data_IF_132520808619
#
_entry.id   IF_132520808619
#
_cell.length_a   1.000
_cell.length_b   1.000
_cell.length_c   1.000
_cell.angle_alpha   90.00
_cell.angle_beta   90.00
_cell.angle_gamma   90.00
#
_symmetry.space_group_name_H-M   'P 1'
#
loop_
_entity.id
_entity.type
_entity.pdbx_description
1 polymer ?
#
# COMPACT_ATOMS: atom_id res chain seq x y z
N UNK A 1 -10.11 -16.09 -22.39
CA UNK A 1 -10.74 -14.71 -23.50
C UNK A 1 -9.40 -15.08 -24.58
N UNK A 2 -10.19 -14.84 -25.79
CA UNK A 2 -9.69 -14.92 -27.16
C UNK A 2 -9.23 -13.43 -27.65
N UNK A 3 -8.40 -13.55 -28.25
CA UNK A 3 -8.12 -12.09 -29.21
C UNK A 3 -8.19 -12.29 -30.77
N UNK A 4 -9.10 -11.58 -31.97
CA UNK A 4 -8.82 -11.72 -33.12
C UNK A 4 -7.44 -11.51 -33.45
N UNK A 5 -6.92 -12.61 -34.33
CA UNK A 5 -5.88 -12.66 -35.04
C UNK A 5 -5.40 -11.20 -36.10
N UNK A 6 -4.56 -10.66 -36.32
CA UNK A 6 -4.39 -9.96 -37.50
C UNK A 6 -4.39 -10.12 -38.70
N UNK A 7 -4.88 -11.06 -39.21
CA UNK A 7 -4.48 -11.28 -40.42
C UNK A 7 -6.04 -11.81 -40.76
N UNK A 8 -6.59 -10.96 -42.10
CA UNK A 8 -7.61 -11.05 -42.85
C UNK A 8 -8.62 -12.53 -42.74
N UNK A 9 -10.02 -12.88 -41.79
CA UNK A 9 -10.27 -13.84 -41.90
C UNK A 9 -9.78 -15.28 -40.86
N UNK A 10 -9.10 -14.91 -39.92
CA UNK A 10 -8.64 -15.63 -39.18
C UNK A 10 -9.33 -15.92 -37.86
N UNK A 11 -9.50 -16.67 -37.12
CA UNK A 11 -10.18 -16.81 -36.10
C UNK A 11 -9.50 -16.06 -34.95
N UNK A 12 -10.73 -15.99 -33.89
CA UNK A 12 -10.04 -15.56 -32.45
C UNK A 12 -9.14 -17.07 -31.75
N UNK A 13 -8.12 -16.13 -31.00
CA UNK A 13 -7.43 -17.83 -30.38
C UNK A 13 -7.06 -17.72 -29.13
N UNK A 14 -7.56 -18.26 -28.40
CA UNK A 14 -7.32 -18.30 -26.83
C UNK A 14 -5.76 -17.87 -26.41
N UNK A 15 -6.29 -16.74 -25.49
CA UNK A 15 -4.57 -15.74 -25.28
C UNK A 15 -4.68 -16.39 -23.40
N UNK A 16 -5.52 -16.37 -22.62
CA UNK A 16 -5.62 -16.41 -21.33
C UNK A 16 -6.84 -17.13 -20.99
N UNK A 17 -6.88 -17.48 -19.35
CA UNK A 17 -7.93 -17.85 -18.66
C UNK A 17 -8.16 -17.02 -17.62
N UNK A 18 -8.68 -16.31 -16.97
CA UNK A 18 -9.06 -16.34 -15.71
C UNK A 18 -10.10 -16.81 -14.55
N UNK A 19 -9.34 -16.91 -13.88
CA UNK A 19 -10.41 -17.86 -12.52
C UNK A 19 -10.47 -17.44 -11.21
N UNK A 20 -11.82 -17.06 -10.26
CA UNK A 20 -11.43 -16.60 -9.00
C UNK A 20 -13.12 -15.74 -8.54
N UNK A 21 -12.95 -15.84 -7.70
CA UNK A 21 -14.53 -15.60 -6.81
C UNK A 21 -15.45 -14.17 -7.35
N UNK A 22 -14.19 -13.49 -7.55
CA UNK A 22 -14.41 -11.81 -7.82
C UNK A 22 -12.58 -11.10 -8.03
N UNK A 23 -12.89 -9.84 -8.92
CA UNK A 23 -11.79 -9.48 -9.28
C UNK A 23 -11.22 -10.01 -10.34
N UNK A 24 -11.89 -10.41 -11.11
CA UNK A 24 -11.41 -11.06 -12.39
C UNK A 24 -11.09 -9.79 -13.70
N UNK A 25 -9.75 -9.66 -13.44
CA UNK A 25 -8.93 -9.28 -14.60
C UNK A 25 -7.69 -9.96 -15.36
N UNK A 26 -7.40 -9.39 -16.76
CA UNK A 26 -6.00 -10.33 -17.19
C UNK A 26 -6.01 -9.05 -18.41
N UNK A 27 -4.32 -9.25 -18.33
CA UNK A 27 -3.19 -8.26 -18.91
C UNK A 27 -3.00 -9.05 -20.37
N UNK A 28 -2.85 -8.30 -21.11
CA UNK A 28 -2.69 -9.08 -22.66
C UNK A 28 -0.92 -8.33 -22.90
N UNK A 29 0.06 -8.99 -22.61
CA UNK A 29 1.21 -8.09 -21.98
C UNK A 29 1.82 -9.26 -23.78
N UNK A 30 0.93 -9.78 -24.54
CA UNK A 30 1.64 -9.58 -25.90
C UNK A 30 1.49 -8.52 -27.03
N UNK A 31 1.05 -7.47 -26.73
CA UNK A 31 0.32 -6.49 -27.63
C UNK A 31 1.62 -5.47 -27.84
N UNK A 32 1.56 -5.33 -29.13
CA UNK A 32 2.58 -4.26 -29.94
C UNK A 32 1.46 -2.78 -29.54
N UNK A 33 2.28 -1.47 -28.81
CA UNK A 33 2.37 -0.22 -28.98
C UNK A 33 1.45 0.64 -29.80
N UNK A 34 0.95 1.37 -30.31
CA UNK A 34 -0.53 1.76 -30.91
C UNK A 34 -1.05 1.45 -32.10
N UNK A 35 -0.96 -0.12 -31.49
CA UNK A 35 -2.20 -1.22 -32.17
C UNK A 35 -3.71 -1.23 -31.19
N UNK A 36 -4.25 -1.53 -32.43
CA UNK A 36 -5.95 -1.92 -31.53
C UNK A 36 -6.21 -3.15 -31.97
N UNK A 37 -6.86 -3.88 -31.08
CA UNK A 37 -7.24 -5.06 -30.38
C UNK A 37 -8.20 -6.02 -30.29
N UNK A 38 -9.40 -6.48 -30.79
CA UNK A 38 -10.59 -7.42 -30.50
C UNK A 38 -10.18 -8.23 -29.73
N UNK A 39 -11.23 -8.62 -28.74
CA UNK A 39 -11.19 -9.19 -27.59
C UNK A 39 -12.52 -10.05 -27.43
N UNK A 40 -13.27 -11.19 -27.10
CA UNK A 40 -13.93 -12.51 -26.95
C UNK A 40 -13.72 -12.46 -25.67
N UNK A 41 -14.48 -12.36 -24.32
CA UNK A 41 -14.79 -12.97 -23.45
C UNK A 41 -15.69 -13.29 -22.99
N UNK A 42 -15.74 -14.69 -22.76
CA UNK A 42 -16.96 -15.42 -22.58
C UNK A 42 -16.81 -16.76 -21.46
N UNK A 43 -17.66 -17.40 -20.47
CA UNK A 43 -17.67 -18.38 -19.33
C UNK A 43 -17.39 -19.22 -19.50
N UNK A 44 -17.26 -20.43 -18.87
CA UNK A 44 -17.81 -21.68 -18.84
C UNK A 44 -17.63 -22.54 -20.33
N UNK A 45 -15.85 -22.76 -20.75
CA UNK A 45 -15.35 -23.35 -21.87
C UNK A 45 -16.48 -22.83 -23.06
N UNK A 46 -16.88 -21.46 -23.16
CA UNK A 46 -17.36 -20.42 -24.60
C UNK A 46 -19.33 -21.58 -24.94
N UNK A 47 -19.44 -21.61 -23.68
CA UNK A 47 -21.00 -22.03 -23.61
C UNK A 47 -21.55 -20.98 -22.97
N UNK A 48 -21.38 -20.12 -22.03
CA UNK A 48 -21.80 -19.10 -21.52
C UNK A 48 -21.84 -17.61 -22.38
N UNK A 49 -22.52 -16.58 -21.31
CA UNK A 49 -22.47 -15.53 -22.50
C UNK A 49 -21.24 -14.83 -22.47
N UNK A 50 -21.28 -14.27 -23.95
CA UNK A 50 -20.11 -13.66 -24.55
C UNK A 50 -19.83 -11.98 -24.52
N UNK A 51 -19.06 -11.55 -24.34
CA UNK A 51 -18.81 -10.03 -25.10
C UNK A 51 -17.72 -9.71 -25.49
N UNK A 52 -17.48 -9.10 -26.21
CA UNK A 52 -16.73 -8.23 -27.22
C UNK A 52 -16.53 -7.06 -26.91
N UNK A 53 -14.53 -6.71 -26.59
CA UNK A 53 -14.07 -5.09 -26.25
C UNK A 53 -13.16 -5.01 -27.28
N UNK A 54 -13.07 -4.07 -27.74
CA UNK A 54 -11.88 -3.35 -28.41
C UNK A 54 -11.06 -2.50 -27.17
N UNK A 55 -9.58 -2.43 -27.68
CA UNK A 55 -8.58 -1.75 -26.67
C UNK A 55 -7.49 -1.52 -28.01
N UNK A 56 -6.86 -0.28 -27.39
CA UNK A 56 -5.63 0.10 -28.06
C UNK A 56 -4.31 0.49 -26.74
N UNK A 57 -3.39 -0.36 -27.49
CA UNK A 57 -2.22 -0.46 -26.82
C UNK A 57 -1.69 1.03 -26.86
N UNK A 58 -1.29 1.72 -26.09
CA UNK A 58 -1.15 3.24 -26.31
C UNK A 58 0.17 3.52 -25.95
N UNK A 59 0.88 4.29 -26.44
CA UNK A 59 2.04 4.68 -26.29
C UNK A 59 2.49 5.78 -25.30
N UNK A 60 2.98 5.44 -24.53
CA UNK A 60 3.21 5.97 -23.18
C UNK A 60 4.34 7.37 -23.64
N UNK A 61 3.81 8.28 -24.29
CA UNK A 61 5.11 9.43 -25.20
C UNK A 61 5.44 10.25 -24.34
N UNK A 62 5.62 10.52 -23.26
CA UNK A 62 6.07 11.13 -22.34
C UNK A 62 5.92 11.46 -20.49
N UNK A 63 6.30 12.20 -19.58
CA UNK A 63 6.55 11.52 -18.35
C UNK A 63 5.12 11.72 -18.11
N UNK A 64 3.92 12.81 -18.46
CA UNK A 64 2.69 12.38 -17.66
C UNK A 64 1.66 11.27 -17.95
N UNK A 65 2.12 10.71 -19.56
CA UNK A 65 1.41 9.44 -20.08
C UNK A 65 1.64 8.18 -19.03
N UNK A 66 2.84 8.38 -18.72
CA UNK A 66 3.64 7.20 -18.00
C UNK A 66 3.26 7.26 -16.58
N UNK A 67 3.19 8.30 -15.96
CA UNK A 67 2.90 8.52 -14.62
C UNK A 67 1.17 8.42 -14.55
N UNK A 68 0.27 8.53 -15.36
CA UNK A 68 -0.70 8.21 -15.63
C UNK A 68 -1.51 6.75 -15.76
N UNK A 69 -0.32 5.83 -16.68
CA UNK A 69 -0.51 4.68 -16.44
C UNK A 69 -0.37 3.27 -15.28
N UNK A 70 0.74 4.45 -14.86
CA UNK A 70 1.47 3.62 -13.86
C UNK A 70 0.30 3.71 -12.55
N UNK A 71 -0.18 4.89 -12.38
CA UNK A 71 -1.08 5.57 -11.14
C UNK A 71 -2.63 4.31 -11.88
N UNK A 72 -3.01 4.56 -13.35
CA UNK A 72 -3.82 3.81 -13.26
C UNK A 72 -3.73 2.24 -12.72
N UNK A 73 -2.77 1.58 -13.77
CA UNK A 73 -2.30 0.06 -13.20
C UNK A 73 -2.20 -0.09 -11.71
N UNK A 74 -1.79 0.83 -10.88
CA UNK A 74 -1.66 0.93 -9.32
C UNK A 74 -3.21 0.45 -8.63
N UNK A 75 -3.77 1.71 -9.24
CA UNK A 75 -5.52 1.99 -8.79
C UNK A 75 -6.09 0.31 -9.20
N UNK A 76 -6.17 -0.19 -10.75
CA UNK A 76 -6.66 -1.37 -10.69
C UNK A 76 -6.25 -2.51 -9.77
N UNK A 77 -5.36 -2.42 -8.92
CA UNK A 77 -5.15 -3.20 -7.77
C UNK A 77 -6.49 -2.83 -6.95
N UNK A 78 -6.56 -1.91 -6.34
CA UNK A 78 -7.52 -1.48 -5.14
C UNK A 78 -9.32 -1.83 -6.25
N UNK A 79 -9.37 -0.97 -7.28
CA UNK A 79 -10.68 -1.91 -7.85
C UNK A 79 -10.97 -2.63 -8.10
N UNK A 80 -10.16 -3.96 -8.39
CA UNK A 80 -10.02 -5.37 -8.47
C UNK A 80 -10.39 -5.94 -7.56
N UNK A 81 -9.68 -5.97 -6.60
CA UNK A 81 -8.62 -6.63 -5.40
C UNK A 81 -9.86 -6.59 -4.36
N UNK A 82 -10.90 -5.19 -4.86
CA UNK A 82 -12.04 -5.37 -3.46
C UNK A 82 -13.04 -6.09 -3.53
N UNK A 83 -13.28 -6.60 -2.73
CA UNK A 83 -14.76 -7.57 -2.37
C UNK A 83 -16.19 -7.06 -3.06
N UNK A 84 -16.36 -7.40 -4.04
CA UNK A 84 -17.88 -6.47 -3.81
C UNK A 84 -19.06 -6.12 -3.04
N UNK A 85 -19.34 -7.23 -2.00
CA UNK A 85 -20.39 -7.24 -1.49
C UNK A 85 -20.13 -6.23 -0.32
N UNK A 86 -18.56 -6.16 0.24
CA UNK A 86 -18.21 -5.81 1.68
C UNK A 86 -16.97 -4.61 1.59
N UNK A 87 -16.18 -4.42 0.10
CA UNK A 87 -15.68 -3.39 0.25
C UNK A 87 -14.26 -3.68 0.59
N UNK A 88 -13.88 -4.68 1.23
CA UNK A 88 -12.30 -4.84 1.94
C UNK A 88 -11.60 -5.34 0.86
N UNK A 89 -10.49 -5.17 0.93
CA UNK A 89 -9.80 -5.26 -0.41
C UNK A 89 -8.73 -6.26 0.39
N UNK A 90 -8.05 -7.03 -0.74
CA UNK A 90 -7.04 -7.87 -0.21
C UNK A 90 -5.94 -7.70 0.04
N UNK A 91 -5.43 -8.61 0.66
CA UNK A 91 -3.51 -8.05 1.01
C UNK A 91 -2.97 -8.19 -0.43
N UNK A 92 -3.19 -9.16 -1.05
CA UNK A 92 -2.24 -9.43 -2.04
C UNK A 92 -3.68 -10.25 -3.53
N UNK A 93 -2.72 -9.59 -4.71
CA UNK A 93 -3.61 -10.36 -5.85
C UNK A 93 -3.37 -11.36 -5.90
N UNK A 94 -3.86 -12.49 -4.92
CA UNK A 94 -3.88 -13.75 -4.66
C UNK A 94 -5.63 -13.94 -4.31
N UNK A 95 -6.07 -15.11 -5.19
CA UNK A 95 -7.51 -15.45 -4.84
C UNK A 95 -7.88 -16.21 -3.31
N UNK A 96 -6.77 -16.62 -2.72
CA UNK A 96 -6.56 -17.08 -1.63
C UNK A 96 -6.70 -16.25 -0.15
N UNK A 97 -5.86 -14.85 -0.92
CA UNK A 97 -5.47 -14.22 0.02
C UNK A 97 -6.82 -13.55 0.87
N UNK A 98 -6.69 -13.40 2.23
CA UNK A 98 -7.78 -12.53 3.08
C UNK A 98 -7.76 -10.85 2.82
N UNK A 99 -8.48 -10.47 3.14
CA UNK A 99 -8.52 -8.61 3.50
C UNK A 99 -7.34 -7.92 4.52
N UNK A 100 -7.07 -7.18 3.78
CA UNK A 100 -5.84 -6.53 4.68
C UNK A 100 -6.48 -5.60 5.11
N UNK A 101 -6.78 -5.04 6.28
CA UNK A 101 -6.80 -3.32 6.70
C UNK A 101 -6.31 -2.35 6.21
N UNK A 102 -5.05 -2.38 6.13
CA UNK A 102 -4.28 -1.31 5.96
C UNK A 102 -4.66 -0.89 4.32
N UNK A 103 -4.48 -2.14 3.28
CA UNK A 103 -4.73 -2.36 2.09
C UNK A 103 -6.26 -1.34 1.46
N UNK A 104 -7.27 -2.25 2.35
CA UNK A 104 -8.41 -1.29 2.52
C UNK A 104 -8.20 0.08 3.40
N UNK A 105 -7.59 0.63 3.67
CA UNK A 105 -7.86 1.78 3.87
C UNK A 105 -6.84 2.73 2.62
N UNK A 106 -5.62 2.44 2.23
CA UNK A 106 -5.06 3.00 0.63
C UNK A 106 -6.43 2.73 -0.53
N UNK A 107 -7.16 1.74 -0.33
CA UNK A 107 -8.55 1.62 -1.20
C UNK A 107 -8.98 2.72 -1.41
N UNK A 108 -9.81 3.12 -0.19
CA UNK A 108 -10.72 4.24 -0.02
C UNK A 108 -10.21 5.44 -0.74
N UNK A 109 -8.94 5.24 -0.72
CA UNK A 109 -8.06 7.01 -1.18
C UNK A 109 -7.86 6.64 -2.49
N UNK A 110 -7.76 5.37 -3.16
CA UNK A 110 -7.45 5.23 -4.43
C UNK A 110 -8.45 5.29 -4.37
N UNK A 111 -10.11 5.03 -4.55
CA UNK A 111 -11.59 5.54 -4.84
C UNK A 111 -11.21 6.77 -5.35
N UNK A 112 -10.82 7.97 -4.13
CA UNK A 112 -11.46 8.91 -4.44
C UNK A 112 -10.39 9.71 -5.74
N UNK A 113 -8.92 9.44 -5.32
CA UNK A 113 -8.32 8.75 -6.54
C UNK A 113 -8.91 8.95 -7.97
N UNK A 114 -9.17 7.69 -7.79
CA UNK A 114 -9.63 7.55 -9.44
C UNK A 114 -10.93 7.74 -9.98
N UNK A 115 -12.05 8.62 -9.09
CA UNK A 115 -13.17 9.44 -9.55
C UNK A 115 -12.53 10.60 -9.70
N UNK A 116 -11.33 11.04 -9.11
CA UNK A 116 -10.44 12.97 -9.64
C UNK A 116 -10.32 12.45 -11.01
N UNK A 117 -9.48 11.47 -10.95
CA UNK A 117 -8.73 11.19 -12.30
C UNK A 117 -9.25 10.33 -13.57
N UNK A 118 -10.90 10.40 -12.77
CA UNK A 118 -12.12 9.82 -14.39
C UNK A 118 -11.72 8.41 -14.56
N UNK A 119 -11.15 7.68 -13.84
CA UNK A 119 -10.57 5.85 -14.35
C UNK A 119 -11.91 5.60 -14.05
N UNK A 120 -12.81 5.42 -13.02
CA UNK A 120 -14.22 4.75 -12.76
C UNK A 120 -15.15 6.63 -12.72
N UNK A 121 -16.04 6.46 -12.40
CA UNK A 121 -17.36 7.37 -12.55
C UNK A 121 -17.52 7.62 -11.00
N UNK A 122 -17.94 8.97 -10.42
CA UNK A 122 -17.38 9.12 -8.99
C UNK A 122 -18.65 8.79 -8.24
N UNK A 123 -19.94 8.27 -9.17
CA UNK A 123 -20.64 7.45 -8.51
C UNK A 123 -20.52 6.27 -8.03
N UNK A 124 -20.00 5.29 -8.94
CA UNK A 124 -19.32 4.02 -8.68
C UNK A 124 -18.30 3.82 -7.36
N UNK A 125 -17.26 5.06 -7.35
CA UNK A 125 -16.46 5.18 -6.58
C UNK A 125 -17.26 5.61 -5.10
N UNK A 126 -18.10 6.61 -5.19
CA UNK A 126 -18.84 6.96 -3.92
C UNK A 126 -19.88 5.55 -3.75
N UNK A 127 -20.59 4.75 -4.17
CA UNK A 127 -21.15 3.04 -4.15
C UNK A 127 -20.31 2.51 -3.49
N UNK A 128 -18.47 2.31 -4.03
CA UNK A 128 -18.03 1.07 -3.12
C UNK A 128 -17.75 1.99 -1.96
N UNK A 129 -17.07 2.99 -1.78
CA UNK A 129 -16.55 3.82 -0.21
C UNK A 129 -17.85 3.55 0.46
N UNK A 130 -19.18 4.28 0.29
CA UNK A 130 -20.00 3.82 1.42
C UNK A 130 -20.01 1.81 1.28
N UNK A 131 -19.93 1.51 0.75
CA UNK A 131 -20.32 -0.06 0.97
C UNK A 131 -18.85 -0.78 1.89
N UNK A 132 -17.87 0.06 1.52
CA UNK A 132 -16.75 -0.34 2.59
C UNK A 132 -16.74 0.63 4.33
N UNK A 133 -17.27 1.47 4.19
CA UNK A 133 -17.46 2.31 5.26
C UNK A 133 -18.91 1.37 6.43
N UNK A 134 -19.70 0.96 5.50
CA UNK A 134 -20.71 0.33 6.21
C UNK A 134 -20.47 -0.81 6.36
N UNK A 135 -19.41 -1.87 6.04
CA UNK A 135 -19.13 -3.10 6.00
C UNK A 135 -18.52 -3.11 7.71
N UNK A 136 -17.04 -2.07 7.56
CA UNK A 136 -16.55 -1.88 8.71
C UNK A 136 -17.28 -1.11 9.86
N UNK A 137 -18.46 -0.53 9.46
CA UNK A 137 -18.87 0.22 10.98
C UNK A 137 -20.31 -1.10 11.51
N UNK A 138 -20.53 -1.55 10.34
CA UNK A 138 -21.43 -2.71 11.23
C UNK A 138 -20.28 -4.19 11.70
N UNK A 139 -19.45 -4.33 11.28
CA UNK A 139 -18.19 -5.50 12.26
C UNK A 139 -18.17 -5.48 13.64
N UNK A 140 -18.65 -6.55 13.94
CA UNK A 140 -18.80 -6.81 15.24
C UNK A 140 -17.27 -6.83 16.30
N UNK A 141 -17.71 -5.61 17.34
CA UNK A 141 -16.36 -5.27 17.81
C UNK A 141 -16.09 -5.40 19.24
N UNK A 142 -15.62 -6.69 19.91
CA UNK A 142 -15.33 -7.42 21.25
C UNK A 142 -14.50 -7.70 21.71
N UNK A 143 -13.79 -7.91 22.51
CA UNK A 143 -12.38 -8.76 23.02
C UNK A 143 -12.88 -10.43 22.63
N UNK A 144 -13.51 -10.79 21.92
CA UNK A 144 -14.04 -12.35 22.01
C UNK A 144 -12.83 -12.90 20.89
N UNK A 145 -12.01 -14.30 20.87
CA UNK A 145 -11.39 -14.41 19.65
C UNK A 145 -11.57 -14.46 18.75
N UNK A 146 -12.93 -14.94 18.36
CA UNK A 146 -13.96 -15.59 16.86
C UNK A 146 -15.20 -14.33 16.74
N UNK A 147 -15.13 -14.29 15.30
CA UNK A 147 -16.66 -13.59 15.13
C UNK A 147 -16.52 -11.95 15.05
N UNK A 148 -15.42 -11.54 14.90
CA UNK A 148 -15.36 -9.98 15.40
C UNK A 148 -14.34 -9.61 14.31
N UNK A 149 -14.74 -8.53 14.37
CA UNK A 149 -13.86 -7.68 13.10
C UNK A 149 -12.86 -6.88 13.94
N UNK A 150 -13.28 -6.64 15.03
CA UNK A 150 -12.18 -5.94 15.87
C UNK A 150 -12.15 -5.62 17.34
N UNK A 151 -11.31 -4.52 18.12
CA UNK A 151 -11.64 -4.44 19.66
C UNK A 151 -11.62 -3.25 20.01
N UNK A 152 -12.22 -1.93 20.82
CA UNK A 152 -11.96 -0.81 20.93
C UNK A 152 -11.90 0.07 19.61
N UNK A 153 -12.63 0.17 18.71
CA UNK A 153 -12.77 0.66 17.40
C UNK A 153 -11.30 0.95 16.61
N UNK A 154 -10.64 -0.28 16.88
CA UNK A 154 -9.53 -0.95 15.80
C UNK A 154 -10.15 -1.67 15.40
N UNK A 155 -9.16 -2.20 14.65
CA UNK A 155 -9.44 -3.57 13.51
C UNK A 155 -8.37 -4.31 13.33
N UNK A 156 -8.37 -5.61 13.55
CA UNK A 156 -7.46 -6.82 13.00
C UNK A 156 -6.74 -6.25 11.67
N UNK A 157 -5.46 -7.03 11.64
CA UNK A 157 -4.58 -6.65 10.87
C UNK A 157 -5.32 -7.54 9.51
N UNK A 158 -5.86 -8.66 9.62
CA UNK A 158 -6.66 -9.10 8.38
C UNK A 158 -8.23 -9.93 9.31
N UNK A 159 -8.58 -9.54 8.04
CA UNK A 159 -10.35 -9.86 7.53
C UNK A 159 -10.95 -10.94 6.80
N UNK A 160 -11.35 -11.98 6.99
CA UNK A 160 -12.32 -12.80 6.07
C UNK A 160 -12.85 -11.91 5.44
N UNK A 161 -12.28 -11.92 3.55
CA UNK A 161 -13.36 -10.80 2.64
C UNK A 161 -14.74 -11.01 2.43
N UNK A 162 -15.48 -12.36 3.07
CA UNK A 162 -17.01 -12.74 2.47
C UNK A 162 -17.48 -11.97 4.17
N UNK A 163 -17.21 -12.16 5.39
CA UNK A 163 -17.51 -11.84 6.33
C UNK A 163 -16.93 -11.00 7.45
N UNK A 164 -16.06 -10.13 6.50
CA UNK A 164 -15.43 -9.48 7.64
C UNK A 164 -14.74 -9.82 8.96
N UNK A 165 -14.56 -10.51 9.64
CA UNK A 165 -14.04 -11.07 10.78
C UNK A 165 -12.78 -11.15 10.71
N UNK A 166 -11.68 -11.38 11.95
CA UNK A 166 -10.69 -11.72 11.93
C UNK A 166 -10.22 -13.00 11.33
N UNK A 167 -9.01 -12.75 10.72
CA UNK A 167 -8.70 -14.15 9.68
C UNK A 167 -7.37 -14.50 10.25
N UNK A 168 -6.69 -15.55 9.97
CA UNK A 168 -5.28 -16.13 9.72
C UNK A 168 -4.64 -15.43 11.58
N UNK A 169 -5.57 -15.72 12.58
CA UNK A 169 -5.72 -15.63 14.20
C UNK A 169 -4.73 -13.80 14.07
N UNK A 170 -4.23 -13.47 12.98
CA UNK A 170 -3.49 -12.23 13.07
C UNK A 170 -4.04 -10.81 14.59
N UNK A 171 -2.87 -10.29 14.58
CA UNK A 171 -3.57 -8.81 15.72
C UNK A 171 -4.19 -8.36 15.42
N UNK A 172 -5.08 -7.46 16.77
CA UNK A 172 -5.67 -6.20 16.49
C UNK A 172 -4.53 -4.98 16.50
N UNK A 173 -3.88 -4.26 15.55
CA UNK A 173 -3.19 -3.37 15.07
C UNK A 173 -3.63 -1.87 15.18
N UNK A 174 -3.02 -1.27 16.06
CA UNK A 174 -3.15 0.48 15.78
C UNK A 174 -2.40 0.83 14.70
N UNK A 175 -1.58 0.69 14.42
CA UNK A 175 -0.79 1.54 13.14
C UNK A 175 -1.94 1.05 11.80
N UNK A 176 -1.93 0.01 11.64
CA UNK A 176 -3.04 -0.52 10.52
C UNK A 176 -4.65 -0.49 10.67
N UNK A 177 -5.09 0.60 11.54
CA UNK A 177 -6.22 1.35 11.99
C UNK A 177 -5.88 2.64 11.63
N UNK A 178 -4.64 3.27 12.10
CA UNK A 178 -4.69 4.42 11.23
C UNK A 178 -4.18 4.75 10.10
N UNK A 179 -3.52 3.69 9.75
CA UNK A 179 -4.51 3.82 8.16
C UNK A 179 -5.04 3.50 7.57
N UNK A 180 -6.22 3.25 7.77
CA UNK A 180 -7.42 2.60 7.61
C UNK A 180 -8.32 4.20 7.81
N UNK A 181 -7.79 4.64 8.71
CA UNK A 181 -8.71 5.87 9.32
C UNK A 181 -8.23 7.15 8.23
N UNK A 182 -6.62 7.08 8.01
CA UNK A 182 -5.97 8.25 6.92
C UNK A 182 -7.61 7.75 5.75
N UNK A 183 -7.39 6.81 4.94
CA UNK A 183 -8.26 6.77 3.88
C UNK A 183 -9.94 6.89 4.17
N UNK A 184 -10.31 6.75 5.43
CA UNK A 184 -11.40 7.31 6.23
C UNK A 184 -11.94 8.53 6.32
N UNK A 185 -11.11 9.36 6.50
CA UNK A 185 -10.70 11.01 6.96
C UNK A 185 -10.67 11.30 5.31
N UNK A 186 -9.90 10.48 4.55
CA UNK A 186 -9.58 11.22 3.29
C UNK A 186 -11.07 10.95 2.43
N UNK A 187 -11.15 10.25 2.00
CA UNK A 187 -12.87 10.20 1.47
C UNK A 187 -13.79 10.85 1.83
N UNK A 188 -14.28 11.05 3.71
CA UNK A 188 -15.09 12.17 4.01
C UNK A 188 -14.38 13.41 3.61
N UNK A 189 -13.71 13.83 3.36
CA UNK A 189 -13.52 15.29 2.66
C UNK A 189 -13.18 15.43 1.21
N UNK A 190 -13.12 14.16 0.25
CA UNK A 190 -13.27 14.22 -1.07
C UNK A 190 -14.97 14.17 -1.39
N UNK A 191 -15.65 13.49 -0.66
CA UNK A 191 -17.09 13.06 -0.98
C UNK A 191 -18.01 13.67 -0.36
N UNK A 192 -17.99 15.05 -0.80
CA UNK A 192 -19.28 16.51 -0.05
C UNK A 192 -20.16 16.50 -0.89
N UNK A 193 -20.84 15.95 -1.75
CA UNK A 193 -22.12 16.54 -2.74
C UNK A 193 -22.97 15.54 -2.22
N UNK A 194 -24.40 16.77 -1.61
CA UNK A 194 -25.07 16.68 -1.00
C UNK A 194 -26.00 15.01 -0.78
N UNK A 195 -25.82 14.49 -2.11
CA UNK A 195 -26.07 12.82 -1.95
C UNK A 195 -25.64 11.62 -1.45
N UNK A 196 -23.83 12.50 -1.43
CA UNK A 196 -22.94 11.66 -0.33
C UNK A 196 -22.97 11.80 1.05
N UNK A 197 -23.47 12.59 2.09
CA UNK A 197 -23.77 12.51 3.06
C UNK A 197 -23.88 11.56 4.30
N UNK A 198 -23.80 10.53 3.90
CA UNK A 198 -24.02 8.71 4.16
C UNK A 198 -22.23 8.51 4.53
N UNK A 199 -21.50 8.68 3.59
CA UNK A 199 -20.10 8.63 3.62
C UNK A 199 -19.51 9.27 4.80
N UNK A 200 -19.63 10.85 5.11
CA UNK A 200 -19.01 11.68 5.46
C UNK A 200 -19.61 11.23 7.25
N UNK A 201 -21.01 10.79 6.88
CA UNK A 201 -21.40 10.04 8.60
C UNK A 201 -20.82 9.08 9.53
N UNK A 202 -20.77 8.14 8.15
CA UNK A 202 -20.19 6.85 8.24
C UNK A 202 -18.69 6.81 8.50
N UNK A 203 -17.96 7.73 8.03
CA UNK A 203 -16.59 7.77 8.16
C UNK A 203 -16.37 8.84 9.33
N UNK A 204 -17.13 9.78 10.20
CA UNK A 204 -17.14 10.49 11.22
C UNK A 204 -17.33 9.25 12.63
N UNK A 205 -18.27 8.23 12.26
CA UNK A 205 -18.70 7.28 13.34
C UNK A 205 -17.23 6.37 13.64
N UNK A 206 -16.83 6.32 12.63
CA UNK A 206 -15.28 5.07 12.30
C UNK A 206 -14.75 5.73 13.14
N UNK A 207 -13.94 7.04 12.41
CA UNK A 207 -13.18 7.72 13.21
C UNK A 207 -13.12 8.09 15.25
N UNK A 208 -14.10 8.57 15.25
CA UNK A 208 -14.42 8.33 16.56
C UNK A 208 -14.82 7.59 17.87
N UNK A 209 -14.66 6.42 16.81
CA UNK A 209 -14.63 5.02 17.99
C UNK A 209 -13.52 4.97 18.48
N UNK A 210 -12.51 4.93 17.32
CA UNK A 210 -11.30 4.41 18.03
C UNK A 210 -10.67 4.73 19.13
N UNK A 211 -10.73 3.78 20.29
CA UNK A 211 -10.27 4.56 21.45
C UNK A 211 -8.83 4.72 21.65
N UNK A 212 -8.25 5.29 21.04
CA UNK A 212 -6.24 5.45 21.21
C UNK A 212 -5.89 5.21 22.46
N UNK A 213 -6.54 5.61 23.68
CA UNK A 213 -5.90 5.21 24.60
C UNK A 213 -6.28 3.83 25.18
N UNK A 214 -6.98 3.20 24.14
CA UNK A 214 -6.42 1.20 24.84
C UNK A 214 -4.93 0.93 24.78
N UNK A 215 -4.45 1.28 23.82
CA UNK A 215 -2.49 1.45 23.23
C UNK A 215 -1.80 1.94 24.50
N UNK A 216 -2.18 2.92 24.75
CA UNK A 216 -1.42 3.79 26.28
C UNK A 216 -0.34 2.22 27.10
N UNK A 217 0.34 2.65 26.88
CA UNK A 217 1.88 1.69 28.31
C UNK A 217 2.44 2.90 28.84
N UNK A 218 2.83 2.22 29.93
CA UNK A 218 3.18 3.42 31.35
C UNK A 218 4.21 4.17 30.89
N UNK A 219 5.12 3.61 29.92
CA UNK A 219 6.20 4.80 29.78
C UNK A 219 6.06 5.75 28.73
N UNK A 220 4.78 5.86 28.19
CA UNK A 220 4.38 6.67 27.60
C UNK A 220 4.27 6.53 25.49
N UNK A 221 4.82 5.04 25.38
CA UNK A 221 4.71 4.89 23.76
C UNK A 221 2.94 4.28 23.68
N UNK A 222 3.01 3.96 22.31
CA UNK A 222 1.47 3.32 22.30
C UNK A 222 2.32 1.87 21.98
N UNK A 223 1.30 0.68 22.48
CA UNK A 223 1.59 -0.68 22.27
C UNK A 223 1.68 -1.30 21.18
N UNK A 224 2.45 -2.25 20.87
CA UNK A 224 2.64 -2.34 19.09
C UNK A 224 1.68 -3.32 18.52
N UNK A 225 1.12 -4.43 19.29
CA UNK A 225 -0.17 -5.45 19.05
C UNK A 225 -0.85 -5.73 20.02
N UNK A 226 -2.07 -6.52 19.90
CA UNK A 226 -3.23 -6.90 21.30
C UNK A 226 -3.60 -8.01 20.31
N UNK A 227 -4.01 -9.41 21.31
CA UNK A 227 -4.72 -10.40 20.97
C UNK A 227 -5.41 -10.73 21.76
N UNK A 228 -6.90 -11.31 21.75
CA UNK A 228 -7.19 -11.81 22.59
C UNK A 228 -6.83 -12.85 23.36
N UNK A 229 -5.89 -13.53 23.42
CA UNK A 229 -5.42 -14.96 24.05
C UNK A 229 -4.54 -14.58 25.13
N UNK A 230 -3.55 -13.21 24.57
CA UNK A 230 -2.73 -13.11 25.10
C UNK A 230 -2.29 -11.51 25.55
N UNK A 231 -3.38 -10.75 25.26
CA UNK A 231 -3.19 -9.12 25.46
C UNK A 231 -2.27 -8.52 24.78
N UNK A 232 -1.57 -6.99 25.04
CA UNK A 232 -1.03 -6.56 24.43
C UNK A 232 0.26 -7.15 24.82
N UNK A 233 1.37 -6.84 23.51
CA UNK A 233 2.58 -7.36 23.18
C UNK A 233 3.61 -6.44 24.07
N UNK A 234 4.54 -7.01 24.13
CA UNK A 234 5.52 -6.52 25.38
C UNK A 234 6.58 -5.20 24.30
N UNK A 235 6.20 -5.22 23.14
CA UNK A 235 6.93 -4.47 22.22
C UNK A 235 6.02 -3.19 21.95
N UNK A 236 6.48 -1.96 21.77
CA UNK A 236 6.03 -0.66 21.69
C UNK A 236 6.90 0.07 20.44
N UNK A 237 5.86 1.30 20.09
CA UNK A 237 6.14 1.68 18.91
C UNK A 237 7.61 3.00 19.09
N UNK A 238 8.54 2.56 18.83
CA UNK A 238 10.12 3.48 18.91
C UNK A 238 10.27 4.01 17.32
N UNK A 239 10.62 5.05 18.04
CA UNK A 239 11.05 5.62 16.34
C UNK A 239 12.69 6.40 16.01
N UNK A 240 12.81 6.45 14.89
CA UNK A 240 11.46 6.22 13.57
C UNK A 240 11.42 4.79 12.83
N UNK A 241 9.90 5.39 13.05
CA UNK A 241 9.48 3.78 12.66
C UNK A 241 8.61 4.78 11.80
N UNK A 242 7.25 3.46 11.01
CA UNK A 242 6.04 3.93 10.55
C UNK A 242 5.15 4.80 11.20
N UNK A 243 5.00 4.75 12.46
CA UNK A 243 4.02 4.92 13.35
C UNK A 243 4.24 6.47 13.73
N UNK A 244 4.44 7.36 12.93
CA UNK A 244 4.02 9.00 12.78
C UNK A 244 3.08 9.11 12.92
N UNK A 245 2.21 8.51 11.82
CA UNK A 245 1.16 9.09 11.70
C UNK A 245 0.34 8.33 12.77
N UNK A 246 0.38 7.19 13.52
CA UNK A 246 -0.14 6.97 14.34
C UNK A 246 -0.32 7.91 15.57
N UNK A 247 0.66 8.17 15.87
CA UNK A 247 0.78 9.02 16.90
C UNK A 247 0.52 10.42 16.36
N UNK A 248 0.21 10.98 15.29
CA UNK A 248 -0.38 12.39 15.33
C UNK A 248 -1.67 12.15 15.14
N UNK A 249 -1.82 11.10 14.68
CA UNK A 249 -3.81 10.73 14.73
C UNK A 249 -4.44 10.71 16.21
N UNK A 250 -3.70 9.73 16.52
CA UNK A 250 -4.04 9.37 18.27
C UNK A 250 -4.10 10.44 19.19
N UNK A 251 -2.94 11.62 19.18
CA UNK A 251 -2.82 12.92 19.49
C UNK A 251 -4.24 13.49 18.93
N UNK A 252 -4.22 14.20 17.74
CA UNK A 252 -5.76 14.42 17.38
C UNK A 252 -6.78 14.51 17.31
N UNK A 253 -7.13 13.14 17.64
CA UNK A 253 -8.55 12.80 17.94
C UNK A 253 -9.36 13.38 19.10
N UNK A 254 -10.58 13.69 18.62
CA UNK A 254 -11.27 14.62 19.73
C UNK A 254 -12.10 13.59 20.68
N UNK A 255 -12.19 12.11 20.60
CA UNK A 255 -13.09 11.41 21.55
C UNK A 255 -12.07 10.59 22.30
N UNK A 256 -10.84 10.15 22.11
CA UNK A 256 -10.47 9.60 23.11
C UNK A 256 -8.63 9.55 22.49
N UNK A 257 -8.37 10.97 22.80
CA UNK A 257 -6.83 10.99 22.48
C UNK A 257 -5.84 11.08 24.07
N UNK A 258 -4.71 10.49 23.03
CA UNK A 258 -3.20 10.57 24.07
C UNK A 258 -2.45 11.71 24.36
N UNK A 259 -1.90 11.85 25.64
CA UNK A 259 -1.08 12.83 25.40
C UNK A 259 -0.16 13.58 24.81
N UNK A 260 0.13 14.77 24.46
CA UNK A 260 1.01 14.83 23.28
C UNK A 260 2.77 14.66 24.32
N UNK A 261 3.09 14.24 25.45
CA UNK A 261 4.13 13.42 25.13
C UNK A 261 4.29 12.46 25.45
N UNK A 262 3.15 11.25 24.90
CA UNK A 262 3.50 10.09 23.89
C UNK A 262 4.54 10.46 22.71
N UNK A 263 4.41 11.70 21.90
CA UNK A 263 4.96 12.38 20.82
C UNK A 263 6.76 12.22 21.15
N UNK A 264 6.78 12.98 22.66
CA UNK A 264 8.21 12.88 22.95
C UNK A 264 9.17 11.62 23.19
N UNK A 265 7.88 10.93 23.49
CA UNK A 265 8.62 9.47 24.47
C UNK A 265 8.73 8.37 22.98
N UNK A 266 8.11 8.68 22.03
CA UNK A 266 8.27 7.98 20.31
C UNK A 266 9.76 8.58 20.48
N UNK A 267 10.29 9.53 20.02
CA UNK A 267 10.87 10.86 18.95
C UNK A 267 12.42 10.22 20.27
N UNK A 268 12.31 10.35 21.60
CA UNK A 268 13.56 10.09 22.09
C UNK A 268 13.96 8.60 21.98
N UNK A 269 13.51 7.51 21.01
CA UNK A 269 14.47 7.03 20.56
C UNK A 269 14.93 7.14 19.15
N UNK A 270 15.10 8.52 18.24
CA UNK A 270 15.55 8.34 17.16
C UNK A 270 16.91 8.25 17.45
N UNK A 271 17.39 7.60 16.64
CA UNK A 271 19.21 7.16 15.84
C UNK A 271 19.20 8.53 14.99
N UNK A 272 19.84 8.78 14.87
CA UNK A 272 20.82 9.97 14.30
C UNK A 272 22.11 9.34 13.82
N UNK A 273 22.29 9.18 11.81
CA UNK A 273 23.58 8.68 11.00
C UNK A 273 23.88 9.30 10.28
N UNK A 274 25.32 9.26 9.64
CA UNK A 274 26.17 10.23 8.91
C UNK A 274 26.23 9.16 7.93
N UNK A 275 25.51 9.33 6.31
CA UNK A 275 26.25 8.31 5.22
C UNK A 275 26.44 9.24 4.23
N UNK A 276 27.20 8.81 3.55
CA UNK A 276 27.00 9.78 1.83
C UNK A 276 27.07 11.01 2.21
N UNK A 277 27.88 11.88 2.89
CA UNK A 277 27.95 13.21 2.83
C UNK A 277 26.66 13.27 3.59
N UNK A 278 25.29 12.68 4.29
CA UNK A 278 23.96 13.48 4.58
C UNK A 278 24.10 13.12 6.29
N UNK A 279 23.49 14.14 7.22
CA UNK A 279 22.77 13.69 8.54
C UNK A 279 21.81 13.48 8.15
N UNK A 280 20.78 12.33 9.04
CA UNK A 280 19.65 12.10 9.08
C UNK A 280 19.28 11.29 9.99
N UNK A 281 17.96 10.76 10.64
CA UNK A 281 17.65 9.96 11.66
C UNK A 281 16.56 8.71 10.43
N UNK A 282 17.71 7.83 10.88
CA UNK A 282 17.92 6.66 10.18
C UNK A 282 16.57 5.56 10.99
N UNK A 283 16.14 5.09 10.13
CA UNK A 283 15.30 3.56 9.64
C UNK A 283 15.49 2.63 8.70
N UNK A 284 15.48 1.50 8.96
CA UNK A 284 16.34 0.23 8.01
C UNK A 284 15.18 0.63 6.23
N UNK A 285 13.85 -0.08 6.80
CA UNK A 285 13.15 -0.42 5.24
C UNK A 285 12.18 1.49 4.97
N UNK A 286 12.38 1.57 4.08
CA UNK A 286 12.51 2.69 3.38
C UNK A 286 11.14 3.31 3.66
N UNK A 287 9.87 2.23 3.73
CA UNK A 287 8.59 2.70 3.86
C UNK A 287 8.66 3.43 5.21
N UNK A 288 9.08 3.70 6.18
CA UNK A 288 9.05 3.76 7.25
C UNK A 288 9.37 5.55 7.36
N UNK A 289 10.09 5.90 5.95
CA UNK A 289 9.88 7.43 5.58
C UNK A 289 9.09 7.82 5.11
N UNK A 290 7.94 7.16 4.43
CA UNK A 290 6.99 7.35 3.13
C UNK A 290 5.76 7.20 3.59
N UNK A 291 5.52 6.38 4.12
CA UNK A 291 4.08 5.68 4.70
C UNK A 291 3.05 6.61 5.49
N UNK A 292 3.82 7.44 6.62
CA UNK A 292 3.07 8.40 7.25
C UNK A 292 2.95 10.02 6.17
N UNK A 293 3.63 10.30 5.24
CA UNK A 293 3.81 11.27 4.36
C UNK A 293 3.20 11.34 2.97
N UNK A 294 2.22 10.31 3.19
CA UNK A 294 1.01 10.05 1.98
C UNK A 294 0.34 10.93 2.66
N UNK A 295 -0.15 10.84 3.86
CA UNK A 295 -1.86 11.31 4.43
C UNK A 295 -1.04 12.58 5.50
N UNK A 296 0.15 13.28 5.78
CA UNK A 296 0.43 14.08 6.80
C UNK A 296 1.50 14.65 5.99
N UNK A 297 1.26 16.06 5.79
CA UNK A 297 2.41 16.98 4.18
C UNK A 297 3.29 17.54 5.98
N UNK A 298 4.24 17.08 5.82
CA UNK A 298 5.78 17.61 6.68
C UNK A 298 6.49 18.22 6.13
N UNK A 299 6.07 19.42 5.47
CA UNK A 299 7.02 20.22 4.21
C UNK A 299 7.16 21.44 5.01
N UNK A 300 6.16 21.98 5.97
CA UNK A 300 6.07 22.95 6.70
C UNK A 300 6.10 22.50 7.81
N UNK A 301 6.40 21.64 8.42
CA UNK A 301 6.33 20.77 10.05
C UNK A 301 7.69 20.61 10.39
N UNK A 302 8.29 21.12 11.29
CA UNK A 302 9.84 20.84 12.16
C UNK A 302 9.20 20.55 13.45
N UNK A 303 10.15 19.61 13.88
CA UNK A 303 10.06 19.02 15.25
C UNK A 303 11.21 18.90 15.97
N UNK A 304 11.56 18.85 17.59
CA UNK A 304 12.52 18.74 18.04
C UNK A 304 13.10 19.97 17.49
N UNK A 305 12.12 21.15 18.70
CA UNK A 305 12.32 22.24 18.79
C UNK A 305 13.16 22.82 17.20
N UNK A 306 12.43 22.35 15.98
CA UNK A 306 13.10 23.06 14.76
C UNK A 306 14.41 22.16 14.22
N UNK A 307 14.97 21.22 14.68
CA UNK A 307 16.03 20.48 14.45
C UNK A 307 15.72 19.31 13.59
N UNK A 308 14.53 18.86 13.24
CA UNK A 308 14.40 18.06 12.18
C UNK A 308 12.96 18.44 11.51
N UNK A 309 13.38 18.45 10.53
CA UNK A 309 12.27 18.05 8.98
C UNK A 309 11.71 16.83 8.44
N UNK A 310 10.76 16.45 8.80
CA UNK A 310 10.86 15.21 8.32
C UNK A 310 10.35 14.86 6.82
N UNK A 311 10.27 15.81 5.96
CA UNK A 311 10.05 15.69 4.38
C UNK A 311 11.75 15.92 4.00
N UNK A 312 12.17 16.73 4.58
CA UNK A 312 14.20 16.58 4.10
C UNK A 312 14.41 15.44 5.32
N UNK A 313 14.31 14.71 6.21
CA UNK A 313 14.72 13.29 6.49
C UNK A 313 13.93 12.35 5.29
N UNK A 314 13.04 12.41 5.46
CA UNK A 314 12.20 11.23 4.04
C UNK A 314 13.51 11.49 2.54
N UNK A 315 13.48 12.86 2.30
CA UNK A 315 14.34 13.03 1.04
C UNK A 315 15.92 12.50 1.38
N UNK A 316 16.69 13.13 2.25
CA UNK A 316 17.91 12.15 2.65
C UNK A 316 17.94 10.86 2.63
N UNK A 317 17.12 10.39 3.28
CA UNK A 317 16.92 9.00 3.50
C UNK A 317 16.79 7.93 1.68
N UNK A 318 15.75 8.73 1.43
CA UNK A 318 15.75 8.40 0.22
C UNK A 318 17.02 8.33 -0.99
N UNK A 319 17.72 9.72 -1.21
CA UNK A 319 19.11 9.39 -1.67
C UNK A 319 20.18 8.62 -0.99
N UNK A 320 19.85 8.45 0.09
CA UNK A 320 20.91 7.53 0.75
C UNK A 320 20.88 6.52 0.35
N UNK A 321 19.29 5.76 0.03
CA UNK A 321 19.32 4.31 -0.39
C UNK A 321 19.61 4.13 -1.54
N UNK A 322 19.25 5.51 -2.23
CA UNK A 322 19.69 5.21 -3.88
C UNK A 322 21.13 4.75 -3.72
N UNK A 323 22.03 5.92 -3.36
CA UNK A 323 23.48 5.39 -3.02
C UNK A 323 24.24 4.27 -2.81
N UNK A 324 23.36 4.16 -1.50
CA UNK A 324 23.47 2.30 -1.21
C UNK A 324 23.82 1.24 -2.38
N UNK A 325 22.49 1.63 -3.33
CA UNK A 325 22.66 0.69 -4.64
C UNK A 325 23.43 0.71 -5.26
N UNK A 326 23.38 2.04 -5.79
CA UNK A 326 24.70 2.60 -6.68
C UNK A 326 26.16 1.98 -6.10
N UNK A 327 26.28 1.84 -5.16
CA UNK A 327 27.69 1.34 -4.35
C UNK A 327 27.77 -0.32 -4.34
N UNK A 328 26.57 -1.00 -4.42
CA UNK A 328 26.55 -2.28 -4.92
C UNK A 328 26.88 -2.90 -5.96
N UNK A 329 26.66 -2.06 -6.84
CA UNK A 329 26.65 -2.02 -8.28
C UNK A 329 27.86 -2.89 -8.29
N UNK A 330 29.04 -3.03 -7.80
CA UNK A 330 30.10 -3.68 -8.18
C UNK A 330 30.05 -4.94 -7.81
N UNK A 331 29.11 -5.09 -6.68
CA UNK A 331 28.77 -6.76 -6.63
C UNK A 331 27.57 -7.59 -6.76
N UNK A 332 26.77 -6.09 -7.51
CA UNK A 332 25.32 -6.86 -7.62
C UNK A 332 25.34 -5.98 -9.57
N UNK A 333 25.20 -6.48 -10.45
CA UNK A 333 25.17 -5.36 -11.24
C UNK A 333 24.07 -4.84 -11.78
N UNK A 334 22.84 -5.71 -11.48
CA UNK A 334 21.79 -5.21 -11.45
C UNK A 334 21.06 -3.60 -10.58
N UNK A 335 22.02 -3.12 -9.34
CA UNK A 335 22.00 -2.73 -8.52
C UNK A 335 22.83 -0.85 -9.15
N UNK A 336 21.78 -0.03 -9.07
CA UNK A 336 22.05 1.09 -10.07
C UNK A 336 21.43 2.30 -9.37
N UNK A 337 22.23 3.52 -9.81
CA UNK A 337 21.03 5.19 -9.80
C UNK A 337 19.36 4.74 -10.27
N UNK A 338 19.03 3.56 -11.33
CA UNK A 338 18.13 3.60 -11.50
C UNK A 338 17.14 2.18 -11.25
N UNK A 339 17.70 1.59 -10.71
CA UNK A 339 17.36 -0.04 -10.26
C UNK A 339 17.62 0.12 -8.30
N UNK A 340 16.78 0.35 -7.46
CA UNK A 340 16.87 0.62 -6.16
C UNK A 340 15.55 0.53 -5.43
N UNK A 341 15.52 0.42 -4.13
CA UNK A 341 14.12 0.48 -3.50
C UNK A 341 14.03 -0.87 -2.32
N UNK A 342 15.13 -0.97 -1.38
CA UNK A 342 14.86 -1.73 -0.47
C UNK A 342 14.09 -1.42 0.49
N UNK A 343 13.14 -2.33 0.62
CA UNK A 343 11.87 -1.79 1.41
C UNK A 343 11.50 -2.97 2.18
N UNK A 344 10.24 -3.43 2.82
CA UNK A 344 9.61 -4.84 3.33
C UNK A 344 8.90 -4.88 2.32
N UNK A 345 9.08 -6.67 1.56
CA UNK A 345 8.43 -7.25 0.29
C UNK A 345 7.97 -8.36 0.93
N UNK A 346 7.51 -9.31 -0.05
CA UNK A 346 7.82 -10.62 -0.45
C UNK A 346 9.03 -10.72 -1.59
N UNK A 347 9.79 -11.79 -1.13
CA UNK A 347 11.32 -11.94 -2.04
C UNK A 347 10.71 -13.38 -2.28
N UNK A 348 12.27 -14.23 -3.20
CA UNK A 348 12.03 -15.16 -4.04
C UNK A 348 11.80 -16.40 -3.40
N UNK A 349 11.83 -16.10 -1.55
CA UNK A 349 11.61 -17.06 -0.99
C UNK A 349 12.89 -17.59 -0.32
N UNK A 350 12.61 -18.88 1.39
CA UNK A 350 13.19 -19.14 1.95
C UNK A 350 14.10 -20.41 1.27
N UNK A 351 15.05 -20.41 0.08
CA UNK A 351 15.57 -21.18 0.23
C UNK A 351 16.83 -20.89 -0.12
N UNK A 352 18.39 -21.82 -0.25
CA UNK A 352 19.54 -21.90 -0.94
C UNK A 352 19.76 -21.62 -2.61
N UNK A 353 18.83 -20.54 -3.35
CA UNK A 353 18.60 -21.02 -4.67
C UNK A 353 20.30 -19.83 -5.43
N UNK A 354 20.93 -20.94 -5.66
CA UNK A 354 22.47 -20.92 -6.61
C UNK A 354 22.67 -19.24 -6.25
N UNK A 355 23.58 -18.57 -5.90
CA UNK A 355 24.63 -17.42 -6.50
C UNK A 355 23.72 -16.22 -6.51
N UNK A 356 22.91 -15.22 -5.91
CA UNK A 356 23.37 -14.13 -6.23
C UNK A 356 22.60 -13.11 -4.85
N UNK A 357 22.71 -13.76 -3.31
CA UNK A 357 22.08 -12.97 -2.62
C UNK A 357 23.16 -13.03 -1.53
N UNK A 358 23.71 -11.87 -0.93
CA UNK A 358 24.97 -11.81 0.23
C UNK A 358 24.86 -13.12 1.16
N UNK A 359 25.65 -14.10 0.59
CA UNK A 359 25.52 -15.25 1.81
C UNK A 359 24.68 -16.27 0.75
N UNK A 360 23.94 -15.89 0.23
CA UNK A 360 23.25 -17.16 -1.16
C UNK A 360 22.16 -17.38 -0.17
N UNK A 361 21.62 -16.67 0.53
CA UNK A 361 19.84 -16.63 1.39
C UNK A 361 19.10 -15.50 0.56
N UNK A 362 18.00 -16.02 0.08
CA UNK A 362 16.84 -15.27 -0.17
C UNK A 362 15.69 -15.65 1.26
N UNK A 363 14.99 -14.41 1.54
CA UNK A 363 13.73 -14.36 2.20
C UNK A 363 12.38 -14.52 1.37
N UNK A 364 11.34 -15.16 1.85
CA UNK A 364 10.15 -14.91 1.39
C UNK A 364 9.53 -13.44 1.56
N UNK A 365 8.53 -13.33 2.52
CA UNK A 365 8.68 -12.01 3.70
C UNK A 365 9.61 -12.07 4.20
N UNK A 366 10.14 -10.66 4.50
CA UNK A 366 11.38 -10.12 5.56
C UNK A 366 11.16 -8.62 5.53
N UNK A 367 11.15 -7.79 6.71
CA UNK A 367 11.53 -6.39 6.84
C UNK A 367 12.85 -5.99 6.38
N UNK A 368 13.01 -5.32 5.67
CA UNK A 368 14.41 -5.54 4.63
C UNK A 368 14.44 -3.94 4.57
N UNK A 369 15.54 -3.79 4.77
CA UNK A 369 16.32 -2.04 4.72
C UNK A 369 17.68 -1.86 4.46
N UNK A 370 18.14 -0.63 3.73
CA UNK A 370 19.49 -0.69 3.31
C UNK A 370 20.36 0.37 4.13
N UNK A 371 19.54 1.25 5.18
CA UNK A 371 20.54 1.79 6.43
C UNK A 371 19.69 2.46 7.71
N UNK A 372 19.86 1.39 8.24
CA UNK A 372 21.37 0.43 8.85
C UNK A 372 20.69 -0.39 7.93
N UNK A 373 21.67 -1.12 7.26
CA UNK A 373 21.51 -2.66 6.55
C UNK A 373 20.53 -3.66 7.69
N UNK A 374 19.46 -4.26 6.77
CA UNK A 374 18.83 -4.92 7.64
C UNK A 374 18.20 -6.11 6.74
N UNK A 375 18.39 -7.58 6.59
CA UNK A 375 17.75 -8.67 5.95
C UNK A 375 18.16 -8.34 4.41
N UNK A 376 19.40 -7.69 4.03
CA UNK A 376 19.27 -7.61 2.47
C UNK A 376 19.53 -8.17 1.82
N UNK A 377 19.18 -9.10 1.24
CA UNK A 377 18.86 -10.11 0.08
C UNK A 377 19.41 -9.15 -1.45
N UNK A 378 19.69 -8.48 -1.45
CA UNK A 378 19.68 -7.59 -2.83
C UNK A 378 18.24 -7.58 -3.07
N UNK A 379 16.60 -7.81 -3.03
CA UNK A 379 15.14 -7.51 -3.35
C UNK A 379 15.30 -6.41 -3.71
N UNK A 380 14.70 -5.64 -4.26
CA UNK A 380 14.56 -4.45 -4.77
C UNK A 380 12.94 -4.47 -5.16
N UNK A 381 12.05 -3.54 -4.25
CA UNK A 381 10.57 -3.30 -4.51
C UNK A 381 10.47 -2.03 -5.47
N UNK A 382 9.45 -2.37 -6.20
CA UNK A 382 9.10 -0.72 -6.92
C UNK A 382 8.44 0.41 -6.29
N UNK A 383 7.82 0.01 -5.03
CA UNK A 383 7.03 0.29 -3.74
C UNK A 383 8.52 1.60 -3.84
N UNK A 384 9.47 1.02 -3.40
CA UNK A 384 10.49 2.18 -3.29
C UNK A 384 10.75 3.57 -3.52
N UNK A 385 11.16 3.50 -5.13
CA UNK A 385 10.98 4.45 -5.55
C UNK A 385 9.88 5.61 -5.86
N UNK A 386 8.54 4.88 -5.92
CA UNK A 386 7.10 4.98 -6.37
C UNK A 386 6.68 6.10 -5.31
N UNK A 387 6.96 5.53 -4.00
CA UNK A 387 6.39 5.95 -2.81
C UNK A 387 7.11 7.18 -2.21
N UNK A 388 8.49 7.39 -3.00
CA UNK A 388 9.62 7.94 -2.59
C UNK A 388 8.98 9.11 -3.74
N UNK A 389 8.41 9.27 -4.78
CA UNK A 389 8.23 10.15 -6.03
C UNK A 389 7.86 11.76 -5.25
N UNK A 390 7.35 11.89 -4.09
CA UNK A 390 7.18 13.11 -3.54
C UNK A 390 8.57 13.88 -3.02
N UNK A 391 9.63 13.14 -2.68
CA UNK A 391 10.87 13.70 -2.27
C UNK A 391 11.58 13.82 -3.33
N UNK A 392 12.11 13.29 -4.14
CA UNK A 392 13.01 12.97 -5.23
C UNK A 392 12.24 12.16 -6.73
N UNK A 393 11.84 13.05 -7.09
CA UNK A 393 10.42 13.05 -8.24
C UNK A 393 11.18 12.81 -9.46
N UNK A 394 12.68 13.34 -10.11
CA UNK A 394 13.12 12.78 -11.22
C UNK A 394 13.70 11.95 -10.99
N UNK A 395 14.10 11.48 -9.63
CA UNK A 395 15.27 10.41 -9.15
C UNK A 395 14.39 8.83 -9.20
N UNK A 396 13.31 9.25 -8.99
CA UNK A 396 12.12 7.91 -8.35
C UNK A 396 11.27 7.79 -10.28
N UNK A 397 10.86 8.94 -11.10
CA UNK A 397 10.48 8.79 -12.27
C UNK A 397 11.68 7.94 -13.19
N UNK A 398 12.84 8.38 -13.16
CA UNK A 398 13.87 7.55 -13.88
C UNK A 398 14.13 6.10 -13.86
N UNK A 399 13.97 6.11 -12.08
CA UNK A 399 14.14 4.47 -11.53
C UNK A 399 12.52 3.56 -12.02
N UNK A 400 11.88 4.36 -11.88
CA UNK A 400 10.23 3.31 -12.36
C UNK A 400 10.38 3.18 -14.06
N UNK A 401 10.89 4.43 -14.63
CA UNK A 401 10.84 4.30 -16.55
C UNK A 401 11.89 3.25 -16.25
N UNK A 402 13.10 2.83 -15.81
CA UNK A 402 13.86 2.02 -16.18
C UNK A 402 13.32 0.45 -15.44
N UNK A 403 12.49 0.21 -14.80
CA UNK A 403 11.94 -0.83 -14.03
C UNK A 403 11.09 -1.08 -15.30
N UNK A 404 9.96 -0.44 -15.10
CA UNK A 404 9.27 -0.42 -17.07
C UNK A 404 9.82 -1.07 -18.29
N UNK A 405 10.57 0.03 -18.23
CA UNK A 405 11.32 -0.35 -19.86
C UNK A 405 12.14 -1.86 -19.70
N UNK A 406 12.54 -2.49 -18.72
CA UNK A 406 13.85 -3.63 -18.40
C UNK A 406 12.99 -4.78 -18.51
N UNK A 407 11.86 -4.62 -17.94
CA UNK A 407 10.92 -6.01 -17.31
C UNK A 407 9.37 -6.01 -17.71
N UNK A 408 8.95 -4.82 -18.13
CA UNK A 408 7.74 -4.51 -19.02
C UNK A 408 7.63 -4.45 -20.22
N UNK A 409 8.77 -2.97 -20.67
CA UNK A 409 8.52 -2.74 -22.05
C UNK A 409 9.39 -3.38 -23.21
N UNK A 410 9.79 -4.81 -23.01
CA UNK A 410 10.12 -5.37 -24.37
C UNK A 410 9.85 -6.69 -24.62
N UNK A 411 8.36 -6.42 -24.77
CA UNK A 411 7.06 -7.38 -25.24
C UNK A 411 6.80 -6.29 -26.34
#
# INVERSE_FOLDING_TARGET
MRRLSNAPGAPFQQIGTVSGRYGLNYYDSSVALDKSYDYRIATGNWIGPTCTAAARANVLEDDDAFLDYLQRTAFDYFWFQAHPRTGLVRDRNEPWANADVMATGFGLTAMAIGADRGYISRRDAADRVLTTLMTLRKGTQSPAASNVSGYNGFFYHRLDPDTGYRAENCELSPYVTAVLMSGVLYVKQFFTLPNEAAISGNATALFNAVNWTFFQEPDHRLGYQWYPDTGMDAYEYHGLSEAKLLYIMAIGSQTHPIPPTFWSAYTSTYTAAAQYGYSFIESSPLFTHQSSELYFDFRRVADLSGTVNYFENSRIATLTQQRYSMDKKASYAWHSEHFWGISDCDGPGNGSASTSGPNGVYYGYTTRGAIPALNDDNTVTPEGPAGSFMFTPTISLDALRYMYKTHLGQS
#
